data_IF_118100747636
#
_entry.id   IF_118100747636
#
_cell.length_a   1.000
_cell.length_b   1.000
_cell.length_c   1.000
_cell.angle_alpha   90.00
_cell.angle_beta   90.00
_cell.angle_gamma   90.00
#
_symmetry.space_group_name_H-M   'P 1'
#
loop_
_entity.id
_entity.type
_entity.pdbx_description
1 polymer ?
#
# COMPACT_ATOMS: atom_id res chain seq x y z
N UNK A 1 -29.58 -24.64 -14.60
CA UNK A 1 -28.47 -25.91 -14.99
C UNK A 1 -27.37 -24.40 -15.54
N UNK A 2 -26.50 -24.24 -14.92
CA UNK A 2 -25.49 -23.76 -15.39
C UNK A 2 -24.18 -23.92 -16.07
N UNK A 3 -24.28 -23.55 -17.51
CA UNK A 3 -23.62 -23.84 -18.50
C UNK A 3 -21.88 -23.94 -18.08
N UNK A 4 -21.24 -25.38 -17.83
CA UNK A 4 -19.91 -25.81 -17.72
C UNK A 4 -19.06 -25.11 -19.05
N UNK A 5 -19.33 -23.34 -19.29
CA UNK A 5 -18.33 -23.51 -20.53
C UNK A 5 -16.67 -23.61 -20.62
N UNK A 6 -16.33 -24.49 -21.20
CA UNK A 6 -15.32 -24.43 -22.32
C UNK A 6 -13.90 -23.83 -21.24
N UNK A 7 -13.19 -25.09 -20.75
CA UNK A 7 -11.63 -24.63 -20.39
C UNK A 7 -10.75 -24.60 -22.14
N UNK A 8 -11.31 -23.51 -22.53
CA UNK A 8 -10.58 -23.09 -23.59
C UNK A 8 -10.82 -21.85 -23.90
N UNK A 9 -10.12 -20.96 -23.27
CA UNK A 9 -8.66 -19.98 -24.09
C UNK A 9 -8.31 -19.72 -22.66
N UNK A 10 -7.01 -19.39 -22.88
CA UNK A 10 -5.90 -18.96 -21.62
C UNK A 10 -6.00 -17.35 -21.68
N UNK A 11 -7.43 -17.19 -21.02
CA UNK A 11 -7.96 -15.80 -20.66
C UNK A 11 -7.26 -15.37 -18.87
N UNK A 12 -6.38 -14.68 -19.57
CA UNK A 12 -5.16 -14.30 -18.00
C UNK A 12 -6.65 -13.87 -17.23
N UNK A 13 -6.54 -14.84 -15.72
CA UNK A 13 -7.32 -14.89 -14.98
C UNK A 13 -7.14 -13.87 -13.99
N UNK A 14 -8.11 -12.87 -13.50
CA UNK A 14 -7.88 -11.13 -12.84
C UNK A 14 -8.17 -11.78 -11.43
N UNK A 15 -6.96 -11.63 -10.79
CA UNK A 15 -6.93 -11.82 -8.83
C UNK A 15 -7.27 -10.28 -8.76
N UNK A 16 -7.96 -10.33 -7.70
CA UNK A 16 -8.38 -9.01 -6.62
C UNK A 16 -7.73 -9.61 -5.50
N UNK A 17 -6.43 -9.23 -4.67
CA UNK A 17 -6.22 -9.04 -3.49
C UNK A 17 -6.68 -7.82 -2.56
N UNK A 18 -7.23 -8.16 -1.40
CA UNK A 18 -8.13 -6.95 -0.63
C UNK A 18 -7.03 -6.63 0.76
N UNK A 19 -5.94 -6.58 1.52
CA UNK A 19 -5.43 -6.71 2.51
C UNK A 19 -5.39 -5.33 3.75
N UNK A 20 -5.53 -5.35 4.74
CA UNK A 20 -5.73 -4.14 5.41
C UNK A 20 -4.86 -4.71 7.35
N UNK A 21 -4.00 -4.30 7.51
CA UNK A 21 -3.60 -4.40 9.03
C UNK A 21 -3.01 -3.02 9.25
N UNK A 22 -2.02 -3.29 10.73
CA UNK A 22 -2.16 -1.87 11.15
C UNK A 22 -0.53 -2.36 11.46
N UNK A 23 0.20 -1.07 11.63
CA UNK A 23 1.62 -0.89 11.42
C UNK A 23 2.15 0.29 12.77
N UNK A 24 3.08 0.17 13.52
CA UNK A 24 3.73 0.96 14.46
C UNK A 24 4.38 1.80 13.79
N UNK A 25 4.12 2.80 13.51
CA UNK A 25 5.47 3.89 12.70
C UNK A 25 5.74 4.78 13.47
N UNK A 26 7.42 4.60 13.55
CA UNK A 26 8.11 5.87 14.10
C UNK A 26 8.92 6.49 12.70
N UNK A 27 9.49 7.24 13.35
CA UNK A 27 10.65 8.18 12.66
C UNK A 27 11.68 7.29 11.44
N UNK A 28 11.54 7.54 10.27
CA UNK A 28 12.60 6.40 9.70
C UNK A 28 13.02 7.26 8.83
N UNK A 29 13.47 8.85 9.26
CA UNK A 29 14.35 9.43 8.07
C UNK A 29 15.38 9.53 7.93
N UNK A 30 16.17 8.78 9.03
CA UNK A 30 17.38 7.87 9.42
C UNK A 30 17.83 6.54 9.17
N UNK A 31 16.71 6.28 8.49
CA UNK A 31 16.33 4.56 8.44
C UNK A 31 15.84 3.81 7.12
N UNK A 32 15.34 2.69 7.22
CA UNK A 32 14.91 1.99 6.04
C UNK A 32 13.11 2.14 6.38
N UNK A 33 12.64 2.72 5.01
CA UNK A 33 11.18 2.35 5.39
C UNK A 33 11.02 1.63 5.68
N UNK A 34 9.21 1.14 6.55
CA UNK A 34 9.02 -0.07 6.66
C UNK A 34 7.78 -0.54 5.80
N UNK A 35 8.70 -1.88 4.79
CA UNK A 35 8.19 -2.79 3.72
C UNK A 35 7.34 -3.25 4.28
N UNK A 36 5.87 -3.37 3.40
CA UNK A 36 4.58 -3.73 3.48
C UNK A 36 4.18 -4.44 2.14
N UNK A 37 4.81 -4.67 1.57
CA UNK A 37 4.33 -5.60 -0.09
C UNK A 37 5.42 -5.58 -0.74
N UNK A 38 5.46 -6.54 -1.51
CA UNK A 38 6.98 -6.76 -2.21
C UNK A 38 6.41 -7.54 -3.83
N UNK A 39 6.46 -7.14 -4.71
CA UNK A 39 6.18 -8.49 -5.93
C UNK A 39 7.53 -8.94 -6.78
N UNK A 40 8.05 -9.73 -6.65
CA UNK A 40 9.25 -9.95 -7.87
C UNK A 40 8.69 -10.82 -8.91
N UNK A 41 7.39 -10.61 -9.01
CA UNK A 41 6.54 -11.73 -10.88
C UNK A 41 6.77 -10.47 -11.87
N UNK A 42 6.70 -11.48 -12.91
CA UNK A 42 6.53 -10.16 -14.03
C UNK A 42 5.24 -9.80 -14.60
N UNK A 43 4.27 -10.08 -13.47
CA UNK A 43 2.82 -9.71 -13.74
C UNK A 43 3.29 -7.56 -13.19
N UNK A 44 1.95 -6.92 -14.45
CA UNK A 44 1.56 -5.62 -13.98
C UNK A 44 0.46 -5.73 -12.88
N UNK A 45 0.95 -4.96 -12.06
CA UNK A 45 -0.07 -5.18 -10.66
C UNK A 45 -0.43 -3.79 -10.31
N UNK A 46 -1.75 -3.56 -10.35
CA UNK A 46 -2.08 -2.40 -10.22
C UNK A 46 -3.35 -2.23 -9.21
N UNK A 47 -3.41 -0.96 -8.43
CA UNK A 47 -3.73 -1.33 -7.16
C UNK A 47 -3.90 0.25 -6.22
N UNK A 48 -5.62 0.28 -5.56
CA UNK A 48 -6.01 1.39 -4.38
C UNK A 48 -5.20 1.56 -2.94
N UNK A 49 -4.38 1.75 -2.65
CA UNK A 49 -3.51 1.80 -1.31
C UNK A 49 -3.63 3.43 -0.36
N UNK A 50 -4.76 2.68 0.49
CA UNK A 50 -5.48 3.50 1.81
C UNK A 50 -4.92 3.74 2.72
N UNK A 51 -3.85 4.48 2.92
CA UNK A 51 -3.34 5.04 4.55
C UNK A 51 -4.03 5.94 5.68
N UNK A 52 -4.18 5.11 6.62
CA UNK A 52 -5.18 6.11 8.09
C UNK A 52 -3.96 6.20 9.28
N UNK A 53 -3.59 7.00 9.35
CA UNK A 53 -2.29 7.52 10.28
C UNK A 53 -3.31 8.17 11.80
N UNK A 54 -3.33 6.91 12.42
CA UNK A 54 -4.08 7.06 14.03
C UNK A 54 -3.28 7.94 14.75
N UNK A 55 -2.03 8.16 14.33
CA UNK A 55 -1.66 8.99 15.41
C UNK A 55 -2.32 10.23 16.09
N UNK A 56 -1.91 10.85 17.24
CA UNK A 56 -2.15 12.19 17.87
C UNK A 56 -1.48 13.22 17.19
N UNK A 57 -2.20 14.26 16.55
CA UNK A 57 -2.15 15.53 15.69
C UNK A 57 -0.69 16.23 16.69
N UNK A 58 0.47 16.74 16.12
CA UNK A 58 1.63 17.52 16.61
C UNK A 58 2.64 16.56 17.70
N UNK A 59 2.22 15.25 17.23
CA UNK A 59 3.09 14.19 18.58
C UNK A 59 3.31 12.91 17.70
N UNK A 60 2.82 12.48 17.14
CA UNK A 60 3.20 11.29 16.14
C UNK A 60 3.91 12.00 14.88
N UNK A 61 4.65 10.90 14.00
CA UNK A 61 5.19 11.11 12.69
C UNK A 61 3.97 10.97 11.46
N UNK A 62 4.46 11.35 10.82
CA UNK A 62 3.35 12.05 9.48
C UNK A 62 4.01 10.60 8.46
N UNK A 63 3.02 10.01 8.01
CA UNK A 63 3.42 8.46 7.16
C UNK A 63 3.61 9.30 5.78
N UNK A 64 4.18 8.97 5.03
CA UNK A 64 4.88 9.03 3.37
C UNK A 64 4.69 7.69 3.11
N UNK A 65 3.96 7.60 1.58
CA UNK A 65 3.65 6.36 0.77
C UNK A 65 5.04 6.25 -0.14
N UNK A 66 6.00 5.20 -0.03
CA UNK A 66 6.78 4.69 -1.06
C UNK A 66 5.89 3.54 -1.93
N UNK A 67 6.59 3.69 -3.42
CA UNK A 67 5.98 3.35 -4.39
C UNK A 67 7.65 2.44 -4.92
N UNK A 68 7.71 1.35 -5.47
CA UNK A 68 8.83 0.85 -5.93
C UNK A 68 10.36 1.75 -5.46
N UNK A 69 10.11 1.55 -4.19
CA UNK A 69 11.19 2.75 -3.42
C UNK A 69 11.35 3.84 -3.76
N UNK A 70 10.78 4.45 -4.24
CA UNK A 70 10.18 5.93 -4.70
C UNK A 70 8.95 6.74 -3.71
N UNK A 71 9.37 7.85 -3.03
CA UNK A 71 8.51 8.33 -2.10
C UNK A 71 7.13 8.71 -3.26
N UNK A 72 5.84 8.85 -2.99
CA UNK A 72 4.68 8.95 -3.85
C UNK A 72 4.56 10.63 -3.66
N UNK A 73 5.42 11.75 -4.67
CA UNK A 73 5.50 13.19 -4.55
C UNK A 73 3.82 13.83 -3.90
N UNK A 74 3.49 14.30 -2.75
CA UNK A 74 2.41 15.01 -2.31
C UNK A 74 1.44 14.09 -1.53
N UNK A 75 2.06 12.50 -1.78
CA UNK A 75 1.07 11.56 -0.46
C UNK A 75 2.01 11.78 0.73
N UNK A 76 1.40 12.59 1.63
CA UNK A 76 2.07 12.45 3.21
C UNK A 76 0.67 12.61 3.86
N UNK A 77 0.37 11.88 4.85
CA UNK A 77 -1.07 11.91 5.91
C UNK A 77 -0.57 11.71 7.12
N UNK A 78 -1.02 13.04 7.52
CA UNK A 78 -0.29 13.67 8.88
C UNK A 78 -1.34 12.92 10.24
N UNK A 79 -0.70 12.99 11.26
CA UNK A 79 -1.49 12.24 12.57
C UNK A 79 -3.20 12.81 12.52
N UNK A 80 -3.80 11.79 12.57
CA UNK A 80 -5.38 12.51 12.18
C UNK A 80 -6.26 12.33 11.01
N UNK A 81 -5.41 12.01 9.85
CA UNK A 81 -5.28 11.99 8.70
C UNK A 81 -5.65 10.17 8.38
N UNK A 82 -6.67 10.47 6.82
CA UNK A 82 -6.45 9.09 5.63
C UNK A 82 -6.62 9.62 4.67
N UNK A 83 -5.69 9.28 3.46
CA UNK A 83 -5.68 9.06 2.23
C UNK A 83 -5.16 7.72 1.27
N UNK A 84 -6.37 8.06 0.48
CA UNK A 84 -6.20 6.83 -0.72
C UNK A 84 -5.41 7.73 -1.96
N UNK A 85 -4.35 6.47 -2.91
CA UNK A 85 -4.41 6.88 -4.07
C UNK A 85 -4.43 5.62 -4.89
N UNK A 86 -5.09 5.42 -6.05
CA UNK A 86 -4.58 4.25 -6.93
C UNK A 86 -3.32 4.86 -8.30
N UNK A 87 -2.44 3.76 -7.89
CA UNK A 87 -1.57 3.70 -8.66
C UNK A 87 -1.46 2.07 -9.24
N UNK A 88 -0.92 2.51 -10.84
CA UNK A 88 -0.24 1.37 -11.95
C UNK A 88 1.10 0.89 -11.58
N UNK A 89 1.37 -0.22 -11.82
CA UNK A 89 2.46 -0.87 -11.89
C UNK A 89 3.09 -1.16 -10.54
N UNK A 90 3.00 -1.57 -9.54
CA UNK A 90 3.12 -1.94 -8.20
C UNK A 90 4.13 -2.87 -8.19
N UNK A 91 5.42 -2.64 -7.73
CA UNK A 91 6.36 -3.89 -7.36
C UNK A 91 6.96 -3.72 -6.19
N UNK A 92 6.45 -2.67 -5.15
CA UNK A 92 6.47 -2.37 -3.68
C UNK A 92 5.11 -1.60 -3.32
N UNK A 93 5.21 -1.66 -1.91
CA UNK A 93 4.83 -0.79 -0.94
C UNK A 93 5.30 -0.58 0.25
N UNK A 94 5.67 0.57 0.64
CA UNK A 94 6.57 0.50 1.51
C UNK A 94 5.78 2.04 2.86
N UNK A 95 6.06 2.08 3.99
CA UNK A 95 5.77 3.49 4.49
C UNK A 95 6.59 3.90 5.45
N UNK A 96 7.28 5.31 5.17
CA UNK A 96 8.39 6.12 5.84
C UNK A 96 7.54 7.31 7.00
N UNK A 97 7.79 7.07 7.95
CA UNK A 97 7.28 7.81 9.23
C UNK A 97 8.53 9.45 9.44
N UNK A 98 7.73 10.49 9.61
CA UNK A 98 9.12 11.51 9.64
C UNK A 98 8.13 12.29 10.80
N UNK A 99 9.00 12.58 11.64
CA UNK A 99 8.45 13.36 12.94
C UNK A 99 8.91 12.46 13.88
N UNK A 100 8.33 13.23 15.53
CA UNK A 100 8.58 12.51 16.84
C UNK A 100 7.86 11.48 17.33
N UNK A 101 7.86 10.68 18.10
CA UNK A 101 7.19 9.39 18.54
C UNK A 101 6.83 8.38 17.79
N UNK A 102 5.25 7.95 18.23
CA UNK A 102 5.06 6.57 17.09
C UNK A 102 3.87 6.39 17.12
N UNK A 103 3.08 6.59 16.12
CA UNK A 103 1.84 6.30 15.66
C UNK A 103 1.28 4.81 14.79
N UNK A 104 0.00 4.12 15.32
CA UNK A 104 -0.65 3.87 15.00
C UNK A 104 -0.86 3.40 13.37
N UNK A 105 -0.16 3.26 12.79
CA UNK A 105 -0.98 3.73 10.86
C UNK A 105 -1.46 2.64 9.84
N UNK A 106 -3.17 2.61 9.91
CA UNK A 106 -3.36 1.32 9.68
C UNK A 106 -3.14 1.44 7.72
N UNK A 107 -3.07 0.78 7.12
CA UNK A 107 -2.43 0.21 5.59
C UNK A 107 -3.19 -0.45 5.28
N UNK A 108 -4.10 -0.24 4.04
CA UNK A 108 -4.86 -1.15 3.45
C UNK A 108 -4.55 -0.68 1.82
N UNK A 109 -4.88 -2.01 0.89
CA UNK A 109 -4.85 -2.32 -0.51
C UNK A 109 -5.46 -2.99 -0.61
N UNK A 110 -5.71 -2.84 -2.21
CA UNK A 110 -6.69 -3.63 -3.41
C UNK A 110 -5.38 -3.73 -4.19
N UNK A 111 -4.85 -5.30 -4.79
CA UNK A 111 -4.45 -5.01 -5.88
C UNK A 111 -5.24 -6.22 -6.76
N UNK A 112 -4.51 -5.48 -8.15
CA UNK A 112 -5.60 -6.15 -9.24
C UNK A 112 -4.55 -6.31 -10.14
N UNK A 113 -4.16 -7.86 -11.12
CA UNK A 113 -3.79 -8.51 -11.97
C UNK A 113 -4.20 -9.47 -12.32
N UNK A 114 -3.37 -9.30 -13.58
CA UNK A 114 -4.00 -10.44 -14.22
C UNK A 114 -2.56 -11.43 -15.02
N UNK A 115 -3.08 -12.76 -14.63
CA UNK A 115 -1.91 -13.69 -14.65
C UNK A 115 -2.18 -14.76 -16.01
#
# INVERSE_FOLDING_TARGET
MALLGGCSDMSVSSVNDAVCFTITLEDTTAGTPVEVWEDSTGFAINGTIMIENNGITETSPTASLLVNDTEVTGFTVAPGESRAITLDNLNSIGISGAGTGSSAVKVSFSLNYKF
#
